data_IF_364151976879
#
_entry.id   IF_364151976879
#
_cell.length_a   1.000
_cell.length_b   1.000
_cell.length_c   1.000
_cell.angle_alpha   90.00
_cell.angle_beta   90.00
_cell.angle_gamma   90.00
#
_symmetry.space_group_name_H-M   'P 1'
#
loop_
_entity.id
_entity.type
_entity.pdbx_description
1 polymer ?
#
# COMPACT_ATOMS: atom_id res chain seq x y z
N UNK A 1 7.75 22.10 15.06
CA UNK A 1 8.75 20.55 15.01
C UNK A 1 7.86 19.83 16.21
N UNK A 2 6.95 20.36 17.00
CA UNK A 2 6.00 19.74 18.25
C UNK A 2 5.21 18.83 16.95
N UNK A 3 4.53 19.04 15.90
CA UNK A 3 3.26 17.99 15.45
C UNK A 3 3.58 16.91 14.85
N UNK A 4 5.12 16.84 14.35
CA UNK A 4 6.26 15.80 13.63
C UNK A 4 6.25 14.66 14.82
N UNK A 5 6.54 14.90 16.07
CA UNK A 5 6.97 14.09 17.27
C UNK A 5 5.41 13.54 17.60
N UNK A 6 4.22 14.17 17.67
CA UNK A 6 2.80 14.00 18.12
C UNK A 6 2.41 12.79 16.88
N UNK A 7 2.49 12.76 15.58
CA UNK A 7 2.47 11.95 14.73
C UNK A 7 2.98 10.73 14.66
N UNK A 8 4.21 10.58 15.16
CA UNK A 8 5.23 9.74 14.87
C UNK A 8 4.95 8.40 16.38
N UNK A 9 4.31 9.08 17.55
CA UNK A 9 3.63 8.26 18.30
C UNK A 9 2.63 8.31 18.18
N UNK A 10 1.68 8.54 17.65
CA UNK A 10 0.01 8.04 17.02
C UNK A 10 0.23 6.87 16.36
N UNK A 11 0.90 6.55 14.98
CA UNK A 11 1.24 5.37 14.12
C UNK A 11 1.61 4.21 15.09
N UNK A 12 2.83 3.99 15.87
CA UNK A 12 3.44 3.20 16.71
C UNK A 12 2.47 2.50 17.68
N UNK A 13 1.25 3.76 18.25
CA UNK A 13 0.27 3.20 19.40
C UNK A 13 -0.99 2.48 18.64
N UNK A 14 -1.08 3.00 17.24
CA UNK A 14 -2.44 2.47 16.26
C UNK A 14 -1.66 1.30 15.67
N UNK A 15 -0.36 0.62 15.63
CA UNK A 15 0.22 -0.64 15.00
C UNK A 15 -0.12 -1.31 16.43
N UNK A 16 0.34 -1.21 17.40
CA UNK A 16 0.28 -1.63 18.77
C UNK A 16 -0.96 -2.24 19.23
N UNK A 17 -1.66 -1.29 19.23
CA UNK A 17 -3.29 -1.49 19.21
C UNK A 17 -3.66 -2.45 18.92
N UNK A 18 -3.86 -2.29 17.33
CA UNK A 18 -4.29 -2.82 16.34
C UNK A 18 -3.92 -4.19 16.00
N UNK A 19 -3.15 -5.38 16.13
CA UNK A 19 -2.04 -6.34 15.54
C UNK A 19 -2.93 -6.60 14.51
N UNK A 20 -4.42 -6.90 13.80
CA UNK A 20 -4.10 -7.45 12.95
C UNK A 20 -4.47 -6.68 11.57
N UNK A 21 -4.32 -5.26 11.61
CA UNK A 21 -5.05 -4.41 10.97
C UNK A 21 -3.75 -4.20 9.95
N UNK A 22 -3.93 -4.46 8.44
CA UNK A 22 -3.36 -4.29 7.50
C UNK A 22 -2.97 -3.11 6.34
N UNK A 23 -3.60 -2.05 7.08
CA UNK A 23 -3.50 -0.70 6.62
C UNK A 23 -4.00 0.41 7.47
N UNK A 24 -3.28 1.15 7.94
CA UNK A 24 -3.43 2.24 8.72
C UNK A 24 -2.61 3.77 7.86
N UNK A 25 -3.83 4.76 7.75
CA UNK A 25 -4.03 6.02 6.98
C UNK A 25 -3.75 5.71 5.39
N UNK A 26 -4.30 4.63 4.53
CA UNK A 26 -3.90 4.02 3.52
C UNK A 26 -2.38 3.31 3.06
N UNK A 27 -1.50 3.32 4.27
CA UNK A 27 -0.31 3.11 4.07
C UNK A 27 0.16 1.57 4.97
N UNK A 28 0.13 0.57 3.97
CA UNK A 28 0.47 -0.60 4.93
C UNK A 28 1.20 -0.57 5.70
N UNK A 29 0.64 -1.84 6.45
CA UNK A 29 1.27 -2.16 8.33
C UNK A 29 2.56 -3.06 7.84
N UNK A 30 3.61 -3.09 7.65
CA UNK A 30 4.43 -3.66 7.37
C UNK A 30 5.14 -4.93 9.00
N UNK A 31 5.58 -5.90 8.44
CA UNK A 31 6.19 -6.89 9.58
C UNK A 31 7.48 -5.95 10.50
N UNK A 32 8.29 -5.44 9.38
CA UNK A 32 9.67 -4.64 10.04
C UNK A 32 8.53 -3.11 10.70
N UNK A 33 7.75 -2.57 10.07
CA UNK A 33 7.11 -1.98 11.50
C UNK A 33 5.97 -2.42 12.44
N UNK A 34 6.08 -3.24 12.66
CA UNK A 34 5.74 -4.03 13.77
C UNK A 34 6.60 -4.46 14.53
N UNK A 35 8.10 -4.99 14.08
CA UNK A 35 8.83 -4.97 14.78
C UNK A 35 9.81 -3.99 15.34
N UNK A 36 9.92 -3.17 14.68
CA UNK A 36 9.99 -1.67 14.96
C UNK A 36 8.78 -0.86 15.95
N UNK A 37 7.66 -1.28 16.38
CA UNK A 37 7.07 -0.57 17.29
C UNK A 37 7.00 -1.62 18.81
N UNK A 38 7.17 -3.14 18.47
CA UNK A 38 7.98 -3.97 19.43
C UNK A 38 9.23 -3.45 20.22
N UNK A 39 10.21 -3.23 19.74
CA UNK A 39 11.43 -2.92 20.00
C UNK A 39 11.58 -1.27 21.01
N UNK A 40 10.63 -0.73 20.11
CA UNK A 40 10.20 0.63 20.77
C UNK A 40 9.49 0.84 22.10
N UNK A 41 8.72 0.01 22.59
CA UNK A 41 8.07 -0.66 23.71
C UNK A 41 8.67 -1.28 24.73
N UNK A 42 9.49 -2.51 24.37
CA UNK A 42 10.58 -2.78 25.13
C UNK A 42 11.69 -1.60 25.59
N UNK A 43 12.23 -0.94 24.79
CA UNK A 43 13.37 0.06 24.73
C UNK A 43 12.77 1.00 26.14
N UNK A 44 11.30 1.68 25.48
CA UNK A 44 10.82 3.02 25.97
C UNK A 44 10.54 2.01 27.73
N UNK A 45 10.56 0.79 27.89
CA UNK A 45 10.08 0.26 29.07
C UNK A 45 11.38 0.47 30.23
N UNK A 46 12.52 0.26 29.55
CA UNK A 46 13.83 0.31 30.18
C UNK A 46 14.44 2.29 30.27
N UNK A 47 13.64 3.01 29.94
CA UNK A 47 13.95 4.16 30.12
C UNK A 47 13.22 5.01 31.58
N UNK A 48 13.85 5.97 31.86
CA UNK A 48 13.16 6.87 32.81
C UNK A 48 11.86 6.91 32.81
N UNK A 49 11.18 7.41 31.71
CA UNK A 49 10.29 7.69 31.75
C UNK A 49 9.27 6.52 30.43
N UNK A 50 8.68 5.43 30.93
CA UNK A 50 8.31 4.78 29.99
C UNK A 50 6.71 4.95 29.41
N UNK A 51 6.97 5.01 28.09
CA UNK A 51 5.67 4.65 27.01
C UNK A 51 4.93 3.43 27.11
N UNK A 52 3.37 3.69 27.39
CA UNK A 52 2.47 2.73 27.95
C UNK A 52 1.69 2.57 26.61
N UNK A 53 1.48 1.03 26.94
CA UNK A 53 0.70 0.99 25.95
C UNK A 53 -0.26 1.30 25.79
N UNK A 54 -1.56 1.74 24.81
CA UNK A 54 -2.98 2.63 25.28
C UNK A 54 -4.03 1.70 25.77
N UNK A 55 -3.92 0.61 24.65
CA UNK A 55 -4.88 -0.40 24.56
C UNK A 55 -4.47 -2.10 25.37
N UNK A 56 -5.23 -2.37 26.11
CA UNK A 56 -4.84 -4.21 26.08
C UNK A 56 -4.24 -4.69 24.62
N UNK A 57 -3.67 -5.69 24.99
CA UNK A 57 -3.83 -6.81 23.72
C UNK A 57 -4.73 -7.66 23.54
N UNK A 58 -5.34 -7.76 22.24
CA UNK A 58 -6.51 -8.38 21.89
C UNK A 58 -7.87 -7.85 22.53
N UNK A 59 -8.20 -6.44 22.42
CA UNK A 59 -9.59 -5.75 22.76
C UNK A 59 -10.12 -5.57 21.46
N UNK A 60 -9.76 -5.65 19.92
CA UNK A 60 -10.13 -5.57 18.49
C UNK A 60 -10.25 -7.02 18.27
N UNK A 61 -10.65 -8.09 19.19
CA UNK A 61 -10.43 -9.68 18.33
C UNK A 61 -12.10 -9.94 18.28
N UNK A 62 -12.40 -10.13 17.16
CA UNK A 62 -13.56 -10.01 17.37
C UNK A 62 -14.10 -11.79 17.55
N UNK A 63 -15.37 -12.06 18.27
CA UNK A 63 -16.34 -13.63 18.65
C UNK A 63 -16.52 -14.11 17.98
N UNK A 64 -15.94 -15.64 18.14
CA UNK A 64 -16.65 -16.18 17.11
C UNK A 64 -17.91 -16.44 16.49
N UNK A 65 -19.29 -15.56 17.66
CA UNK A 65 -20.39 -16.06 17.17
C UNK A 65 -20.50 -14.43 15.90
N UNK A 66 -19.90 -13.59 16.03
CA UNK A 66 -19.89 -12.52 14.80
C UNK A 66 -18.89 -12.69 13.64
N UNK A 67 -18.25 -14.12 13.79
CA UNK A 67 -17.79 -14.50 12.36
C UNK A 67 -18.92 -15.51 11.54
N UNK A 68 -20.29 -15.98 11.63
CA UNK A 68 -20.75 -16.72 11.07
C UNK A 68 -21.67 -16.36 10.43
N UNK A 69 -22.09 -14.78 10.33
CA UNK A 69 -23.37 -14.34 9.43
C UNK A 69 -23.58 -12.84 8.90
N UNK A 70 -22.14 -12.66 8.55
CA UNK A 70 -21.99 -11.59 8.03
C UNK A 70 -20.29 -11.20 6.88
N UNK A 71 -20.41 -11.96 5.96
CA UNK A 71 -19.02 -11.85 5.39
C UNK A 71 -19.62 -11.66 3.80
N UNK A 72 -19.33 -10.43 3.08
CA UNK A 72 -19.44 -10.38 1.66
C UNK A 72 -18.28 -11.29 1.10
N UNK A 73 -18.65 -11.17 -0.15
CA UNK A 73 -16.97 -11.66 -1.44
C UNK A 73 -15.64 -11.26 -0.92
N UNK A 74 -15.29 -10.23 -0.58
CA UNK A 74 -14.13 -9.85 -0.30
C UNK A 74 -13.64 -10.42 0.97
N UNK A 75 -14.70 -10.47 1.86
CA UNK A 75 -14.15 -10.84 3.40
C UNK A 75 -14.10 -12.53 3.21
N UNK A 76 -14.68 -13.17 2.59
CA UNK A 76 -14.61 -14.78 2.23
C UNK A 76 -13.15 -15.02 1.42
N UNK A 77 -12.94 -14.02 0.37
CA UNK A 77 -11.65 -14.18 -0.38
C UNK A 77 -10.61 -13.89 0.31
N UNK A 78 -10.72 -13.10 1.28
CA UNK A 78 -9.36 -12.26 2.15
C UNK A 78 -9.33 -13.33 3.05
N UNK A 79 -10.13 -14.43 3.78
CA UNK A 79 -10.26 -15.24 4.88
C UNK A 79 -9.90 -16.90 3.98
N UNK A 80 -10.09 -16.89 2.87
CA UNK A 80 -9.43 -18.16 1.80
C UNK A 80 -8.02 -17.92 1.86
N UNK A 81 -7.23 -16.50 1.69
CA UNK A 81 -6.43 -16.14 0.80
C UNK A 81 -5.18 -16.26 2.08
N UNK A 82 -5.60 -16.10 3.40
CA UNK A 82 -4.82 -15.70 4.35
C UNK A 82 -5.46 -16.42 5.66
N UNK A 83 -4.17 -17.13 6.22
CA UNK A 83 -4.54 -17.02 7.82
C UNK A 83 -4.66 -16.11 8.58
N UNK A 84 -5.09 -16.77 9.62
CA UNK A 84 -5.61 -15.71 10.74
C UNK A 84 -4.18 -15.34 11.89
N UNK A 85 -3.38 -16.77 11.64
CA UNK A 85 -2.47 -16.26 12.61
C UNK A 85 -0.90 -16.20 11.80
N UNK A 86 -1.15 -16.26 10.68
CA UNK A 86 0.11 -16.08 9.75
C UNK A 86 1.28 -15.58 10.14
N UNK A 87 1.89 -15.85 10.10
CA UNK A 87 3.70 -15.43 10.05
C UNK A 87 4.03 -13.88 9.89
N UNK A 88 4.01 -13.03 10.14
CA UNK A 88 4.47 -11.29 9.78
C UNK A 88 5.41 -11.54 9.21
N UNK A 89 5.43 -11.83 7.80
CA UNK A 89 6.72 -11.73 7.02
C UNK A 89 6.80 -10.72 5.90
N UNK A 90 8.03 -10.61 5.50
CA UNK A 90 8.04 -9.60 3.95
C UNK A 90 7.01 -10.49 3.09
N UNK A 91 6.99 -11.26 2.67
CA UNK A 91 6.04 -12.29 1.89
C UNK A 91 4.93 -12.20 2.13
N UNK A 92 4.34 -12.15 3.09
CA UNK A 92 3.05 -12.16 3.83
C UNK A 92 2.99 -10.72 3.24
N UNK A 93 3.56 -9.76 3.81
CA UNK A 93 3.56 -8.49 3.05
C UNK A 93 3.12 -7.99 2.03
N UNK A 94 4.38 -8.28 0.64
CA UNK A 94 3.59 -8.42 -0.83
C UNK A 94 2.45 -9.29 -1.22
N UNK A 95 2.44 -10.54 -0.36
CA UNK A 95 0.88 -11.41 -0.59
C UNK A 95 -0.43 -9.98 -0.37
N UNK A 96 -0.29 -9.65 0.95
CA UNK A 96 -1.10 -8.57 1.24
C UNK A 96 -1.18 -7.21 0.43
N UNK A 97 -0.33 -6.80 -0.15
CA UNK A 97 -0.11 -5.33 -1.28
C UNK A 97 -0.42 -6.07 -2.53
N UNK A 98 -0.26 -7.31 -3.29
CA UNK A 98 -1.05 -7.44 -4.25
C UNK A 98 -2.55 -7.67 -4.03
N UNK A 99 -3.12 -8.78 -2.75
CA UNK A 99 -4.36 -8.14 -2.63
C UNK A 99 -4.95 -7.00 -2.87
N UNK A 100 -4.27 -6.05 -2.00
CA UNK A 100 -4.84 -4.88 -1.96
C UNK A 100 -5.20 -4.16 -3.36
N UNK A 101 -4.13 -4.22 -4.27
CA UNK A 101 -4.35 -4.14 -5.83
C UNK A 101 -5.62 -4.28 -6.20
N UNK A 102 -5.74 -6.16 -6.62
CA UNK A 102 -6.95 -6.43 -6.65
C UNK A 102 -7.90 -5.51 -6.40
N UNK A 103 -8.60 -5.28 -4.80
CA UNK A 103 -9.31 -4.68 -4.30
C UNK A 103 -9.45 -3.29 -5.07
N UNK A 104 -8.44 -2.90 -5.00
CA UNK A 104 -8.73 -1.21 -5.47
C UNK A 104 -8.86 -1.16 -6.76
N UNK A 105 -8.43 -2.25 -7.71
CA UNK A 105 -8.63 -2.34 -9.06
C UNK A 105 -10.28 -2.27 -8.94
N UNK A 106 -10.83 -3.05 -8.31
CA UNK A 106 -12.33 -3.37 -8.04
C UNK A 106 -13.27 -2.12 -7.57
N UNK A 107 -12.52 -1.62 -7.07
CA UNK A 107 -13.27 -0.33 -6.46
C UNK A 107 -13.01 0.99 -7.35
N UNK A 108 -11.76 0.73 -8.34
CA UNK A 108 -11.47 1.64 -9.33
C UNK A 108 -12.78 1.49 -10.35
N UNK A 109 -12.82 0.29 -10.61
CA UNK A 109 -14.20 0.03 -11.54
C UNK A 109 -15.66 0.44 -11.59
N UNK A 110 -15.90 -0.10 -9.92
CA UNK A 110 -17.07 0.95 -9.73
C UNK A 110 -17.46 2.27 -9.40
N UNK A 111 -16.14 3.05 -9.32
CA UNK A 111 -15.87 4.50 -9.06
C UNK A 111 -16.20 4.77 -10.94
N UNK A 112 -15.46 4.13 -11.80
CA UNK A 112 -15.56 4.58 -12.94
C UNK A 112 -16.79 4.79 -14.19
N UNK A 113 -17.11 3.01 -13.29
CA UNK A 113 -18.69 2.56 -13.95
C UNK A 113 -19.75 3.72 -13.51
N UNK A 114 -19.51 3.66 -12.23
CA UNK A 114 -20.57 5.04 -11.77
C UNK A 114 -20.40 6.97 -12.54
N UNK A 115 -19.21 7.29 -12.61
CA UNK A 115 -18.86 8.44 -13.73
C UNK A 115 -19.31 8.26 -15.01
N UNK A 116 -19.57 7.03 -15.43
CA UNK A 116 -19.57 7.06 -16.86
C UNK A 116 -21.13 7.07 -16.95
N UNK A 117 -21.96 6.13 -16.35
CA UNK A 117 -23.05 6.44 -15.96
C UNK A 117 -23.58 8.06 -15.68
N UNK A 118 -23.04 8.25 -15.30
CA UNK A 118 -23.86 9.89 -14.34
C UNK A 118 -23.38 10.66 -15.33
N UNK A 119 -21.73 11.04 -16.62
CA UNK A 119 -21.62 11.66 -17.60
C UNK A 119 -22.16 10.83 -18.85
N UNK A 120 -22.79 10.28 -19.08
CA UNK A 120 -23.22 9.35 -20.63
C UNK A 120 -21.73 9.56 -21.68
N UNK A 121 -20.88 8.67 -20.45
CA UNK A 121 -19.45 8.69 -21.22
C UNK A 121 -19.07 7.24 -21.87
N UNK A 122 -18.94 6.88 -22.58
CA UNK A 122 -18.22 5.56 -23.08
C UNK A 122 -17.55 4.66 -22.34
N UNK A 123 -17.89 3.95 -21.42
CA UNK A 123 -17.53 2.65 -20.39
C UNK A 123 -16.33 2.43 -20.85
N UNK A 124 -15.74 1.80 -22.56
CA UNK A 124 -14.25 1.58 -22.54
C UNK A 124 -13.34 2.34 -22.37
N UNK A 125 -13.33 3.77 -22.22
CA UNK A 125 -12.42 4.85 -22.29
C UNK A 125 -11.66 5.19 -20.54
N UNK A 126 -12.51 4.57 -19.71
CA UNK A 126 -12.57 4.45 -18.57
C UNK A 126 -12.07 3.74 -17.37
N UNK A 127 -11.61 2.58 -18.04
CA UNK A 127 -11.24 1.19 -17.75
C UNK A 127 -9.64 1.21 -17.56
N UNK A 128 -8.82 0.95 -16.53
CA UNK A 128 -7.50 0.33 -16.57
C UNK A 128 -7.61 -1.09 -17.02
N UNK A 129 -7.08 -1.81 -17.74
CA UNK A 129 -7.04 -3.12 -18.26
C UNK A 129 -7.22 -4.38 -16.76
N UNK A 130 -7.70 -5.21 -16.93
CA UNK A 130 -7.74 -6.03 -16.18
C UNK A 130 -5.93 -6.18 -15.60
N UNK A 131 -5.76 -6.27 -13.78
CA UNK A 131 -4.34 -6.62 -13.41
C UNK A 131 -3.70 -5.75 -13.67
N UNK A 132 -4.05 -4.55 -14.15
CA UNK A 132 -2.92 -3.49 -14.28
C UNK A 132 -2.16 -3.21 -13.19
N UNK A 133 -3.07 -3.04 -11.61
CA UNK A 133 -2.38 -2.78 -10.46
C UNK A 133 -1.37 -3.65 -10.25
N UNK A 134 -1.67 -5.42 -10.69
CA UNK A 134 -0.84 -6.41 -10.09
C UNK A 134 0.42 -6.25 -10.69
N UNK A 135 0.05 -6.18 -11.78
CA UNK A 135 1.23 -6.62 -12.89
C UNK A 135 2.14 -5.14 -12.66
N UNK A 136 1.55 -3.55 -12.40
CA UNK A 136 2.50 -3.13 -12.07
C UNK A 136 3.64 -3.15 -10.69
N UNK A 137 2.58 -3.72 -9.90
CA UNK A 137 3.84 -4.59 -8.64
C UNK A 137 4.65 -5.32 -9.02
N UNK A 138 4.38 -6.12 -10.06
CA UNK A 138 5.21 -7.12 -10.49
C UNK A 138 6.23 -6.61 -11.72
N UNK A 139 5.48 -5.53 -12.13
CA UNK A 139 6.94 -4.62 -12.94
C UNK A 139 8.20 -4.16 -12.26
N UNK A 140 7.36 -3.22 -11.00
CA UNK A 140 8.39 -3.26 -9.77
C UNK A 140 9.13 -3.88 -9.61
N UNK A 141 9.35 -4.76 -9.23
CA UNK A 141 10.29 -5.56 -9.30
C UNK A 141 11.78 -5.63 -10.02
N UNK A 142 11.65 -5.27 -10.66
CA UNK A 142 12.16 -4.77 -12.15
C UNK A 142 12.74 -3.18 -12.31
N UNK A 143 11.90 -2.62 -12.47
CA UNK A 143 12.27 -1.20 -12.89
C UNK A 143 11.87 -0.44 -11.64
N UNK A 144 12.45 -0.59 -10.31
CA UNK A 144 11.98 0.66 -9.20
C UNK A 144 11.81 1.84 -9.08
N UNK A 145 12.53 2.36 -10.44
CA UNK A 145 12.79 4.22 -10.67
C UNK A 145 11.79 4.16 -11.22
N UNK A 146 11.25 3.57 -12.39
CA UNK A 146 10.34 4.42 -13.60
C UNK A 146 8.89 3.97 -12.56
N UNK A 147 8.84 2.94 -11.23
CA UNK A 147 7.55 2.75 -10.64
C UNK A 147 7.67 4.49 -9.70
N UNK A 148 9.06 4.65 -9.38
CA UNK A 148 9.07 5.63 -8.21
C UNK A 148 8.29 7.07 -9.00
N UNK A 149 9.36 7.75 -10.62
CA UNK A 149 8.79 8.57 -10.91
C UNK A 149 7.17 8.56 -11.17
N UNK A 150 6.43 7.23 -11.48
CA UNK A 150 5.10 7.26 -11.83
C UNK A 150 4.63 8.02 -10.36
N UNK A 151 4.98 7.34 -9.50
CA UNK A 151 4.25 7.56 -8.23
C UNK A 151 4.48 9.37 -7.76
N UNK A 152 5.70 9.70 -8.27
CA UNK A 152 6.53 11.11 -8.14
C UNK A 152 5.11 12.27 -8.72
N UNK A 153 4.84 12.00 -10.23
CA UNK A 153 4.02 12.46 -10.82
C UNK A 153 2.68 12.38 -10.46
N UNK A 154 1.94 11.07 -10.51
CA UNK A 154 0.33 10.91 -9.79
C UNK A 154 0.79 11.64 -8.67
N UNK A 155 1.26 11.79 -7.73
CA UNK A 155 1.34 12.79 -6.05
C UNK A 155 1.42 14.22 -6.95
N UNK A 156 2.09 14.51 -7.90
CA UNK A 156 2.33 15.52 -8.61
C UNK A 156 0.66 16.16 -8.97
N UNK A 157 -0.02 15.22 -10.09
CA UNK A 157 -0.96 15.34 -10.61
C UNK A 157 -2.69 15.32 -9.61
N UNK A 158 -1.94 14.83 -8.08
CA UNK A 158 -3.50 14.97 -7.39
C UNK A 158 -3.12 16.57 -6.65
N UNK A 159 -1.99 17.70 -6.53
CA UNK A 159 -2.10 19.10 -6.12
C UNK A 159 -1.75 19.67 -7.24
N UNK A 160 -1.55 19.46 -8.76
CA UNK A 160 -1.19 20.56 -9.77
C UNK A 160 -2.24 19.77 -11.14
N UNK A 161 -3.17 21.07 -11.14
CA UNK A 161 -3.72 20.45 -12.76
C UNK A 161 -2.58 20.67 -14.08
N UNK A 162 -1.81 19.56 -14.29
CA UNK A 162 -1.41 19.22 -14.98
C UNK A 162 -1.69 19.18 -16.92
N UNK A 163 -1.18 19.88 -17.30
CA UNK A 163 -2.21 19.72 -19.17
C UNK A 163 -1.74 18.23 -19.71
N UNK A 164 -3.06 17.66 -20.31
CA UNK A 164 -2.90 16.00 -20.51
C UNK A 164 -1.69 16.14 -21.55
N UNK A 165 -1.63 17.16 -22.88
CA UNK A 165 -0.59 17.43 -23.55
C UNK A 165 0.76 17.21 -22.67
N UNK A 166 0.96 18.28 -22.19
CA UNK A 166 2.47 17.91 -21.47
C UNK A 166 2.30 16.82 -20.69
N UNK A 167 1.46 16.14 -20.08
CA UNK A 167 1.75 14.93 -19.50
C UNK A 167 1.97 13.23 -20.38
N UNK A 168 1.62 13.24 -21.70
CA UNK A 168 1.55 12.88 -22.50
C UNK A 168 3.33 13.09 -23.06
N UNK A 169 3.81 14.04 -23.13
CA UNK A 169 5.06 14.18 -23.79
C UNK A 169 5.93 13.99 -22.77
N UNK A 170 5.64 14.42 -21.38
CA UNK A 170 6.59 13.83 -20.44
C UNK A 170 6.49 11.65 -20.60
N UNK A 171 5.61 11.63 -20.71
CA UNK A 171 5.26 10.06 -20.64
C UNK A 171 6.32 9.77 -21.74
N UNK A 172 6.31 9.91 -22.73
CA UNK A 172 6.79 9.74 -24.11
C UNK A 172 7.86 9.94 -23.98
N UNK A 173 8.75 10.75 -23.16
CA UNK A 173 10.48 11.09 -23.32
C UNK A 173 11.17 10.67 -22.07
N UNK A 174 10.16 10.03 -20.66
CA UNK A 174 11.16 9.46 -19.92
C UNK A 174 10.42 7.86 -19.70
N UNK A 175 9.71 7.42 -21.17
CA UNK A 175 9.91 5.87 -21.54
C UNK A 175 8.73 5.72 -20.38
N UNK A 176 8.23 6.49 -19.79
CA UNK A 176 7.32 5.44 -18.44
C UNK A 176 5.75 5.40 -19.54
N UNK A 177 5.33 5.53 -20.43
CA UNK A 177 4.50 5.22 -21.09
C UNK A 177 4.58 3.22 -21.45
N UNK A 178 5.56 2.92 -21.20
CA UNK A 178 6.21 1.57 -21.58
C UNK A 178 6.20 0.60 -20.04
N UNK A 179 5.58 1.31 -19.27
CA UNK A 179 5.37 0.54 -18.12
C UNK A 179 3.75 0.20 -17.90
N UNK A 180 3.92 -1.42 -18.24
CA UNK A 180 3.32 -2.20 -18.13
C UNK A 180 2.55 -2.08 -19.82
N UNK A 181 2.32 -3.06 -20.00
CA UNK A 181 1.54 -3.57 -20.99
C UNK A 181 -0.20 -3.86 -20.99
N UNK A 182 -1.04 -2.52 -21.56
CA UNK A 182 -1.14 -1.77 -22.40
C UNK A 182 -0.35 -0.81 -22.24
N UNK A 183 0.32 0.30 -22.98
CA UNK A 183 0.85 1.52 -22.74
C UNK A 183 0.01 2.63 -22.71
N UNK A 184 -1.16 2.66 -23.27
CA UNK A 184 -2.82 3.49 -22.59
C UNK A 184 -2.94 3.43 -21.50
N UNK A 185 -3.00 2.87 -20.76
CA UNK A 185 -3.35 2.06 -19.11
C UNK A 185 -2.28 3.48 -18.24
N UNK A 186 -0.97 3.44 -18.48
CA UNK A 186 0.07 5.00 -18.45
C UNK A 186 -0.74 6.30 -17.82
N UNK A 187 -1.43 6.43 -19.25
CA UNK A 187 -2.29 7.99 -19.25
C UNK A 187 -2.79 8.21 -18.63
N UNK A 188 -4.43 6.78 -19.14
CA UNK A 188 -5.58 6.68 -18.01
C UNK A 188 -5.18 6.36 -16.42
N UNK A 189 -4.28 6.55 -16.09
CA UNK A 189 -4.17 6.36 -14.59
C UNK A 189 -3.98 7.79 -14.24
N UNK A 190 -3.34 9.06 -15.18
CA UNK A 190 -3.43 9.75 -14.45
C UNK A 190 -5.13 10.96 -14.63
N UNK A 191 -5.85 10.46 -15.26
CA UNK A 191 -7.46 10.84 -15.69
C UNK A 191 -8.16 10.53 -14.62
N UNK A 192 -7.38 9.15 -14.21
CA UNK A 192 -8.84 8.85 -12.81
C UNK A 192 -8.73 9.76 -12.05
N UNK A 193 -10.19 9.50 -11.50
CA UNK A 193 -11.26 10.48 -10.05
C UNK A 193 -9.75 10.42 -9.20
N UNK A 194 -10.18 11.75 -8.72
CA UNK A 194 -8.46 11.98 -7.50
C UNK A 194 -8.98 10.63 -6.31
N UNK A 195 -9.81 10.03 -5.99
CA UNK A 195 -9.78 9.54 -4.92
C UNK A 195 -9.32 8.07 -5.28
N UNK A 196 -9.29 7.73 -6.23
CA UNK A 196 -8.69 5.87 -7.28
C UNK A 196 -7.40 6.49 -7.45
N UNK A 197 -6.65 7.96 -7.85
CA UNK A 197 -5.58 8.19 -7.72
C UNK A 197 -4.90 8.51 -6.29
N UNK A 198 -5.22 8.90 -5.72
CA UNK A 198 -5.16 8.53 -3.65
C UNK A 198 -5.36 7.30 -3.72
N UNK A 199 -5.54 6.23 -4.00
CA UNK A 199 -5.84 4.19 -3.83
C UNK A 199 -4.59 4.06 -4.78
N UNK A 200 -4.32 4.35 -5.57
CA UNK A 200 -2.71 3.75 -5.94
C UNK A 200 -1.91 4.67 -6.21
N UNK A 201 -1.81 5.46 -5.31
CA UNK A 201 -0.35 6.35 -4.68
C UNK A 201 -0.51 5.67 -3.67
N UNK A 202 -1.11 5.73 -2.73
CA UNK A 202 -0.96 4.58 -1.41
C UNK A 202 -0.50 2.85 -1.64
N UNK A 203 -0.80 2.77 -2.74
CA UNK A 203 -0.42 1.58 -3.45
C UNK A 203 1.42 1.21 -3.65
N UNK A 204 1.58 2.37 -4.45
CA UNK A 204 2.93 2.49 -4.92
C UNK A 204 4.07 2.77 -3.77
N UNK A 205 3.15 3.57 -2.81
CA UNK A 205 3.98 4.21 -1.40
C UNK A 205 4.08 2.60 -0.84
N UNK A 206 3.34 2.25 -0.15
CA UNK A 206 3.20 0.85 1.09
C UNK A 206 4.36 0.07 -0.22
N UNK A 207 4.33 0.01 -1.42
CA UNK A 207 5.28 -1.09 -2.11
C UNK A 207 6.90 -0.04 -2.27
N UNK A 208 7.10 0.85 -1.87
CA UNK A 208 8.41 1.39 -1.48
C UNK A 208 8.85 0.92 -0.71
N UNK A 209 7.73 1.31 0.68
CA UNK A 209 8.41 0.82 2.15
C UNK A 209 8.87 -0.92 2.03
N UNK A 210 8.04 -1.76 2.01
CA UNK A 210 8.23 -3.10 1.44
C UNK A 210 9.79 -2.98 1.08
N UNK A 211 10.01 -2.67 -0.33
CA UNK A 211 11.23 -2.31 -1.11
C UNK A 211 12.23 -2.39 -0.14
N UNK A 212 12.11 -0.96 0.94
CA UNK A 212 13.36 -0.60 1.93
C UNK A 212 13.38 -1.51 2.96
N UNK A 213 12.45 -2.17 3.15
CA UNK A 213 12.10 -3.10 4.20
C UNK A 213 12.97 -4.75 4.00
N UNK A 214 12.81 -5.01 2.70
CA UNK A 214 13.55 -5.85 2.15
C UNK A 214 15.27 -5.61 1.92
N UNK A 215 15.55 -4.29 1.67
CA UNK A 215 16.98 -4.08 1.47
C UNK A 215 17.85 -4.16 2.95
N UNK A 216 17.05 -3.74 3.71
CA UNK A 216 17.32 -3.42 4.99
C UNK A 216 17.63 -5.18 5.40
N UNK A 217 16.63 -5.70 5.21
CA UNK A 217 17.13 -7.04 5.82
C UNK A 217 17.92 -7.79 5.16
N UNK A 218 18.26 -7.49 3.47
CA UNK A 218 19.16 -8.36 3.19
C UNK A 218 20.64 -7.85 3.57
N UNK A 219 20.75 -6.40 3.69
CA UNK A 219 22.04 -5.70 4.43
C UNK A 219 22.20 -6.70 6.19
N UNK A 220 21.57 -6.82 6.80
CA UNK A 220 21.78 -7.36 8.06
C UNK A 220 22.21 -8.78 8.18
N UNK A 221 21.47 -9.71 7.21
CA UNK A 221 22.01 -10.87 6.85
C UNK A 221 23.40 -10.78 6.33
N UNK A 222 23.93 -10.34 5.62
CA UNK A 222 25.36 -10.16 4.55
C UNK A 222 26.19 -9.51 6.02
N UNK A 223 25.72 -8.72 6.58
CA UNK A 223 26.71 -7.94 8.08
C UNK A 223 27.22 -9.07 8.61
N UNK A 224 25.95 -10.52 9.07
CA UNK A 224 25.96 -12.10 9.88
C UNK A 224 26.97 -12.73 9.16
N UNK A 225 26.65 -12.42 7.90
CA UNK A 225 27.73 -13.31 7.10
C UNK A 225 29.23 -13.44 7.29
N UNK A 226 29.53 -11.99 7.35
CA UNK A 226 30.95 -11.26 7.42
C UNK A 226 31.23 -11.09 8.64
N UNK A 227 30.92 -11.34 10.17
CA UNK A 227 31.00 -11.52 11.48
C UNK A 227 31.17 -13.03 11.81
N UNK A 228 31.01 -14.08 10.69
CA UNK A 228 30.85 -15.49 11.18
C UNK A 228 32.42 -16.12 9.81
N UNK A 229 32.74 -15.79 9.23
CA UNK A 229 33.90 -15.45 8.60
C UNK A 229 35.18 -14.85 9.42
#
# INVERSE_FOLDING_TARGET
MTEFLITNSYRKHMVDSLPNVWMIDGLLVTSAERQEVSNFFEESARSSRPTRHKLPKYQFVPSDQKKKDIYGEWSTKLMSKFAVNETKNIETDMRRLEFIAEWFEEIIKVDCSYVAKKHNIRLESCFLSKNFLRNLIDFRKSHTEMCNMVLVLLVASLQFRIPNEFLGETLNYTNLNKINNPVEDTIKLFELPRISRIYISNLLLSAIKIDRDQKIFLMILNLRKKSND
#
